data_IF_305375175401
#
_entry.id   IF_305375175401
#
_cell.length_a   1.000
_cell.length_b   1.000
_cell.length_c   1.000
_cell.angle_alpha   90.00
_cell.angle_beta   90.00
_cell.angle_gamma   90.00
#
_symmetry.space_group_name_H-M   'P 1'
#
loop_
_entity.id
_entity.type
_entity.pdbx_description
1 polymer ?
#
# COMPACT_ATOMS: atom_id res chain seq x y z
N UNK A 1 6.71 35.18 27.45
CA UNK A 1 7.86 36.33 27.39
C UNK A 1 7.16 37.15 26.39
N UNK A 2 6.97 38.30 27.48
CA UNK A 2 6.22 39.48 26.56
C UNK A 2 7.52 40.20 25.59
N UNK A 3 7.20 40.19 24.37
CA UNK A 3 8.11 41.15 23.43
C UNK A 3 7.36 42.34 23.00
N UNK A 4 7.91 43.47 22.80
CA UNK A 4 7.53 44.74 22.40
C UNK A 4 8.26 44.73 21.15
N UNK A 5 7.18 45.46 20.48
CA UNK A 5 7.07 46.03 18.54
C UNK A 5 7.76 47.61 18.91
N UNK A 6 8.53 47.79 18.59
CA UNK A 6 8.97 49.01 17.98
C UNK A 6 8.50 50.01 16.58
N UNK A 7 8.21 50.87 16.94
CA UNK A 7 7.56 51.79 15.57
C UNK A 7 8.31 53.10 15.59
N UNK A 8 9.08 52.96 13.97
CA UNK A 8 9.89 53.86 13.63
C UNK A 8 8.63 54.81 12.53
N UNK A 9 8.57 56.39 13.01
CA UNK A 9 8.26 57.28 12.42
C UNK A 9 9.42 57.92 11.54
N UNK A 10 9.39 58.25 10.53
CA UNK A 10 10.10 58.75 9.25
C UNK A 10 9.73 59.65 8.82
N UNK A 11 9.75 60.92 8.75
CA UNK A 11 8.92 62.04 8.14
C UNK A 11 9.75 62.46 7.13
N UNK A 12 9.48 63.11 5.60
CA UNK A 12 10.23 63.37 4.42
C UNK A 12 9.02 64.53 4.19
N UNK A 13 9.68 65.57 4.43
CA UNK A 13 8.79 66.74 3.80
C UNK A 13 9.99 67.26 2.44
N UNK A 14 9.22 67.13 1.66
CA UNK A 14 9.49 67.76 0.08
C UNK A 14 8.74 68.95 -0.56
N UNK A 15 9.30 70.14 -0.72
CA UNK A 15 8.58 71.42 -0.93
C UNK A 15 8.68 71.49 -2.12
N UNK A 16 7.98 70.86 -3.28
CA UNK A 16 7.75 71.22 -4.66
C UNK A 16 6.70 72.32 -5.06
N UNK A 17 6.93 73.94 -5.50
CA UNK A 17 5.97 74.94 -5.23
C UNK A 17 5.60 75.01 -6.76
N UNK A 18 4.42 74.58 -6.95
CA UNK A 18 3.61 75.36 -7.74
C UNK A 18 1.75 74.01 -7.76
N UNK A 19 0.82 75.09 -7.76
CA UNK A 19 -0.53 75.38 -7.87
C UNK A 19 -0.73 73.90 -7.91
N UNK A 20 -1.93 72.77 -6.77
CA UNK A 20 -2.53 71.96 -6.83
C UNK A 20 -3.10 71.96 -5.69
N UNK A 21 -4.12 71.79 -5.23
CA UNK A 21 -4.89 70.84 -4.27
C UNK A 21 -3.52 69.98 -3.42
N UNK A 22 -3.09 70.37 -1.81
CA UNK A 22 -2.26 69.37 -1.32
C UNK A 22 -3.17 68.12 -0.95
N UNK A 23 -3.25 67.32 -1.24
CA UNK A 23 -3.12 65.89 -1.28
C UNK A 23 -1.96 65.54 0.11
N UNK A 24 -2.60 65.30 1.29
CA UNK A 24 -1.84 64.55 2.03
C UNK A 24 -1.97 63.27 2.27
N UNK A 25 -0.96 62.63 1.32
CA UNK A 25 -0.86 61.52 1.37
C UNK A 25 0.18 60.56 2.71
N UNK A 26 -0.67 60.35 3.62
CA UNK A 26 0.26 59.35 4.92
C UNK A 26 0.49 57.97 4.08
N UNK A 27 1.96 57.91 3.85
CA UNK A 27 2.53 56.22 3.78
C UNK A 27 2.56 56.10 4.78
N UNK A 28 2.16 55.30 5.61
CA UNK A 28 2.52 54.10 6.77
C UNK A 28 3.11 52.63 6.13
N UNK A 29 4.57 52.61 5.76
CA UNK A 29 5.25 51.53 5.76
C UNK A 29 5.07 50.73 6.86
N UNK A 30 4.19 49.80 6.87
CA UNK A 30 4.22 48.25 8.03
C UNK A 30 5.32 47.27 7.51
N UNK A 31 6.95 48.02 8.15
CA UNK A 31 7.79 46.27 7.97
C UNK A 31 7.02 45.02 8.80
N UNK A 32 6.19 44.61 8.14
CA UNK A 32 5.90 43.54 8.80
C UNK A 32 7.40 42.53 8.30
N UNK A 33 8.14 42.25 9.79
CA UNK A 33 8.87 41.31 9.79
C UNK A 33 8.89 40.49 9.78
N UNK A 34 8.93 39.37 8.27
CA UNK A 34 8.46 38.47 8.08
C UNK A 34 9.46 37.16 8.55
N UNK A 35 9.72 36.70 9.81
CA UNK A 35 10.11 36.02 10.65
C UNK A 35 10.59 34.64 9.20
N UNK A 36 10.86 34.24 8.27
CA UNK A 36 10.95 33.03 7.81
C UNK A 36 10.97 31.74 9.00
N UNK A 37 10.09 31.90 9.75
CA UNK A 37 9.86 30.13 10.31
C UNK A 37 10.12 29.40 8.48
N UNK A 38 11.41 28.66 8.44
CA UNK A 38 11.83 27.68 7.80
C UNK A 38 10.53 26.42 7.91
N UNK A 39 9.25 26.72 7.60
CA UNK A 39 8.25 25.54 7.82
C UNK A 39 9.09 24.88 6.30
N UNK A 40 9.55 23.87 7.17
CA UNK A 40 10.07 22.81 5.95
C UNK A 40 8.24 21.95 5.42
N UNK A 41 8.44 23.00 4.31
CA UNK A 41 7.07 22.33 3.76
C UNK A 41 7.85 21.02 3.22
N UNK A 42 7.76 19.53 4.12
CA UNK A 42 7.35 18.48 3.66
C UNK A 42 6.05 18.70 2.89
N UNK A 43 6.38 18.43 1.91
CA UNK A 43 5.20 18.64 1.43
C UNK A 43 4.58 17.05 1.85
N UNK A 44 3.11 17.39 2.66
CA UNK A 44 2.63 16.31 3.07
C UNK A 44 2.37 15.40 2.04
N UNK A 45 2.70 14.15 1.62
CA UNK A 45 2.34 13.30 0.85
C UNK A 45 0.75 13.49 0.24
N UNK A 46 0.65 13.15 -0.89
CA UNK A 46 -0.80 13.16 -1.53
C UNK A 46 -1.99 12.35 -0.86
N UNK A 47 -2.29 13.40 0.07
CA UNK A 47 -3.66 12.38 1.04
C UNK A 47 -4.23 11.25 0.05
N UNK A 48 -4.20 10.20 0.71
CA UNK A 48 -4.88 9.17 -1.03
C UNK A 48 -6.16 9.55 -0.07
N UNK A 49 -7.11 9.02 -0.45
CA UNK A 49 -8.50 8.38 -0.69
C UNK A 49 -8.39 6.73 -0.68
N UNK A 50 -9.32 6.49 0.82
CA UNK A 50 -9.84 5.19 0.55
C UNK A 50 -11.30 5.50 0.52
N UNK A 51 -11.98 4.92 -0.77
CA UNK A 51 -12.85 4.34 -1.88
C UNK A 51 -13.49 3.36 -1.50
N UNK A 52 -14.78 3.52 -1.09
CA UNK A 52 -15.75 2.31 -1.51
C UNK A 52 -16.56 2.17 -2.49
N UNK A 53 -16.88 1.08 -3.37
CA UNK A 53 -17.57 1.34 -4.04
C UNK A 53 -18.82 0.06 -4.45
N UNK A 54 -19.94 -0.22 -4.60
CA UNK A 54 -20.99 -0.76 -4.46
C UNK A 54 -20.63 -1.68 -5.87
N UNK A 55 -21.43 -2.54 -5.89
CA UNK A 55 -21.94 -3.99 -7.19
C UNK A 55 -21.68 -2.98 -8.18
N UNK A 56 -22.10 -2.63 -8.69
CA UNK A 56 -22.55 -1.45 -9.86
C UNK A 56 -21.09 -0.43 -10.39
N UNK A 57 -20.39 -0.14 -9.33
CA UNK A 57 -19.00 0.45 -9.22
C UNK A 57 -19.07 1.44 -8.54
N UNK A 58 -20.22 2.26 -8.37
CA UNK A 58 -20.50 3.23 -8.05
C UNK A 58 -19.56 3.64 -6.54
N UNK A 59 -19.18 5.08 -6.45
CA UNK A 59 -18.68 5.43 -5.05
C UNK A 59 -19.22 5.71 -3.95
N UNK A 60 -19.47 4.94 -3.05
CA UNK A 60 -20.67 5.38 -1.54
C UNK A 60 -20.06 6.01 -0.42
N UNK A 61 -18.55 5.21 -0.79
CA UNK A 61 -17.97 6.03 0.69
C UNK A 61 -16.70 6.92 0.46
N UNK A 62 -15.90 7.62 0.76
CA UNK A 62 -15.17 8.68 0.06
C UNK A 62 -14.40 8.94 1.40
N UNK A 63 -13.28 8.63 2.09
CA UNK A 63 -12.87 8.96 3.09
C UNK A 63 -11.33 9.58 3.17
N UNK A 64 -10.72 10.52 3.86
CA UNK A 64 -9.69 10.82 3.99
C UNK A 64 -8.64 9.54 4.31
N UNK A 65 -7.15 9.79 3.34
CA UNK A 65 -6.42 8.47 4.05
C UNK A 65 -5.32 8.97 5.18
N UNK A 66 -6.52 9.01 6.29
CA UNK A 66 -6.08 8.51 7.73
C UNK A 66 -6.16 7.88 7.94
N UNK A 67 -4.93 6.73 9.05
CA UNK A 67 -5.30 5.78 9.76
C UNK A 67 -6.37 4.67 10.18
N UNK A 68 -7.25 5.79 10.56
CA UNK A 68 -8.22 4.81 10.84
C UNK A 68 -9.05 4.83 9.56
N UNK A 69 -9.24 4.94 8.24
CA UNK A 69 -10.21 4.97 7.28
C UNK A 69 -10.27 3.82 6.47
N UNK A 70 -9.42 3.21 6.54
CA UNK A 70 -9.98 1.53 6.01
C UNK A 70 -10.29 0.84 6.98
N UNK A 71 -9.82 1.04 8.30
CA UNK A 71 -11.13 0.42 9.26
C UNK A 71 -12.31 0.49 9.17
N UNK A 72 -12.67 2.21 9.01
CA UNK A 72 -14.12 2.67 9.19
C UNK A 72 -14.84 2.41 7.30
N UNK A 73 -13.72 2.14 6.45
CA UNK A 73 -14.46 1.65 5.29
C UNK A 73 -14.79 0.32 5.41
N UNK A 74 -14.12 -0.32 6.06
CA UNK A 74 -14.33 -1.45 6.47
C UNK A 74 -15.64 -1.98 7.29
N UNK A 75 -16.03 -1.54 8.45
CA UNK A 75 -16.98 -1.56 9.03
C UNK A 75 -18.40 -0.58 8.57
N UNK A 76 -18.20 -0.14 7.53
CA UNK A 76 -19.18 0.94 6.85
C UNK A 76 -19.86 -0.48 5.85
N UNK A 77 -18.73 -1.08 5.17
CA UNK A 77 -19.29 -2.74 4.52
C UNK A 77 -19.75 -3.48 5.25
N UNK A 78 -19.29 -4.16 6.44
CA UNK A 78 -19.98 -4.93 7.21
C UNK A 78 -21.86 -4.45 7.39
N UNK A 79 -21.57 -3.25 7.89
CA UNK A 79 -23.47 -2.31 8.41
C UNK A 79 -23.92 -3.10 7.17
N UNK A 80 -23.76 -2.79 5.67
CA UNK A 80 -24.00 -2.34 4.44
C UNK A 80 -23.99 -3.97 3.87
N UNK A 81 -23.52 -4.89 4.55
CA UNK A 81 -23.36 -6.21 3.94
C UNK A 81 -23.91 -7.20 3.34
N UNK A 82 -25.94 -6.59 3.76
CA UNK A 82 -27.15 -7.55 3.36
C UNK A 82 -27.05 -7.03 2.35
N UNK A 83 -26.51 -5.94 1.96
CA UNK A 83 -27.50 -5.19 0.68
C UNK A 83 -26.38 -5.64 -0.73
N UNK A 84 -25.16 -6.69 -0.40
CA UNK A 84 -24.49 -7.14 -1.90
C UNK A 84 -22.61 -6.95 -1.48
N UNK A 85 -22.02 -6.75 -2.83
CA UNK A 85 -20.53 -7.39 -2.45
C UNK A 85 -19.80 -5.70 -2.85
N UNK A 86 -19.25 -5.62 -2.12
CA UNK A 86 -18.43 -3.69 -2.36
C UNK A 86 -16.98 -3.87 -2.71
N UNK A 87 -16.20 -3.17 -3.33
CA UNK A 87 -14.60 -3.15 -3.82
C UNK A 87 -14.70 -1.94 -2.93
N UNK A 88 -13.47 -2.37 -1.92
CA UNK A 88 -12.56 -1.15 -1.10
C UNK A 88 -11.24 -0.99 -1.47
N UNK A 89 -10.88 0.77 -2.14
CA UNK A 89 -9.83 0.55 -2.27
C UNK A 89 -8.99 1.50 -1.23
N UNK A 90 -8.12 0.75 -1.17
CA UNK A 90 -7.08 1.55 -0.02
C UNK A 90 -5.77 1.89 -1.47
N UNK A 91 -4.99 3.32 -1.01
CA UNK A 91 -4.05 3.83 -1.42
C UNK A 91 -2.58 3.07 -0.59
N UNK A 92 -1.78 3.35 -1.46
CA UNK A 92 -0.47 3.31 -0.31
C UNK A 92 -0.10 3.78 0.98
N UNK A 93 -0.21 3.27 1.82
CA UNK A 93 -0.02 4.28 3.02
C UNK A 93 0.17 3.53 4.40
N UNK A 94 -0.13 4.19 5.59
CA UNK A 94 -0.10 3.40 6.90
C UNK A 94 -1.31 3.25 7.78
N UNK A 95 -2.01 2.20 8.04
CA UNK A 95 -3.29 1.98 8.21
C UNK A 95 -3.35 1.32 9.98
N UNK A 96 -4.39 1.51 10.20
CA UNK A 96 -4.83 0.75 11.38
C UNK A 96 -5.38 -0.29 11.26
N UNK A 97 -5.06 -1.92 12.06
CA UNK A 97 -5.63 -2.92 11.92
C UNK A 97 -6.90 -2.96 11.11
N UNK A 98 -7.44 -3.74 10.53
CA UNK A 98 -8.74 -4.42 9.94
C UNK A 98 -9.06 -5.68 9.80
N UNK A 99 -10.37 -6.01 9.38
CA UNK A 99 -10.75 -7.23 8.69
C UNK A 99 -11.84 -6.87 7.83
N UNK A 100 -10.98 -7.70 6.37
CA UNK A 100 -11.71 -7.32 5.73
C UNK A 100 -13.15 -8.84 5.63
N UNK A 101 -14.71 -8.09 5.13
CA UNK A 101 -15.50 -8.58 5.77
C UNK A 101 -15.78 -10.01 4.62
N UNK A 102 -17.00 -9.94 4.84
CA UNK A 102 -16.73 -11.86 3.76
C UNK A 102 -17.89 -11.47 2.56
N UNK A 103 -17.70 -10.44 2.08
CA UNK A 103 -18.63 -9.72 0.62
C UNK A 103 -17.71 -8.75 0.85
N UNK A 104 -16.76 -8.47 0.43
CA UNK A 104 -15.84 -6.79 0.42
C UNK A 104 -14.47 -7.51 -0.84
N UNK A 105 -14.10 -6.99 -1.55
CA UNK A 105 -13.43 -7.42 -2.19
C UNK A 105 -12.17 -6.03 -1.76
N UNK A 106 -11.25 -6.27 -1.01
CA UNK A 106 -10.12 -5.37 -1.22
C UNK A 106 -8.99 -5.44 -2.48
N UNK A 107 -8.61 -3.56 -3.18
CA UNK A 107 -7.99 -3.78 -3.71
C UNK A 107 -7.12 -2.62 -3.62
N UNK A 108 -5.84 -2.41 -4.58
CA UNK A 108 -4.64 -1.14 -4.43
C UNK A 108 -5.12 -0.43 -5.19
N UNK A 109 -4.97 1.03 -4.78
CA UNK A 109 -5.23 2.15 -5.36
C UNK A 109 -3.49 2.73 -6.38
N UNK A 110 -2.95 2.50 -5.61
CA UNK A 110 -1.57 2.82 -6.78
C UNK A 110 -0.49 1.96 -6.80
N UNK A 111 -1.05 0.77 -6.92
CA UNK A 111 -0.28 -0.38 -7.52
C UNK A 111 0.48 -0.67 -8.41
N UNK A 112 1.85 -1.46 -8.66
CA UNK A 112 2.33 -2.08 -7.22
C UNK A 112 2.64 -1.07 -5.87
N UNK A 113 2.43 -1.48 -4.75
CA UNK A 113 2.04 -0.41 -4.03
C UNK A 113 2.46 -1.19 -2.33
N UNK A 114 2.56 -0.65 -1.11
CA UNK A 114 3.23 -1.13 0.47
C UNK A 114 1.95 -0.54 0.84
N UNK A 115 1.63 -1.30 2.17
CA UNK A 115 0.41 -1.23 3.11
C UNK A 115 1.16 -1.29 4.44
N UNK A 116 1.30 -0.89 5.24
CA UNK A 116 1.87 -0.67 6.52
C UNK A 116 0.59 -0.47 7.51
N UNK A 117 0.44 -2.02 8.52
CA UNK A 117 -0.83 -1.74 9.50
C UNK A 117 -0.03 -1.79 10.76
N UNK A 118 -0.43 -1.20 11.47
CA UNK A 118 -0.52 -0.75 12.97
C UNK A 118 -1.12 -1.53 13.42
N UNK A 119 -1.02 -2.85 13.40
CA UNK A 119 -1.69 -3.86 13.99
C UNK A 119 -2.06 -5.47 13.36
N UNK A 120 -2.92 -5.78 13.41
CA UNK A 120 -2.89 -7.26 12.57
C UNK A 120 -3.88 -6.93 11.44
N UNK A 121 -4.16 -8.32 10.89
CA UNK A 121 -5.29 -8.06 9.63
C UNK A 121 -6.24 -9.99 9.87
N UNK A 122 -7.45 -9.60 9.39
CA UNK A 122 -8.25 -10.50 9.17
C UNK A 122 -8.91 -10.46 7.50
N UNK A 123 -8.39 -11.18 7.24
CA UNK A 123 -9.73 -11.61 6.32
C UNK A 123 -10.23 -12.84 5.96
N UNK A 124 -11.77 -12.87 5.96
CA UNK A 124 -13.11 -14.12 6.27
C UNK A 124 -12.76 -14.55 5.31
N UNK A 125 -13.37 -15.83 5.79
CA UNK A 125 -13.25 -16.72 3.84
C UNK A 125 -14.09 -16.65 2.55
N UNK A 126 -15.20 -15.54 2.87
CA UNK A 126 -15.49 -14.94 1.55
C UNK A 126 -15.19 -13.76 0.94
N UNK A 127 -14.44 -12.90 1.60
CA UNK A 127 -13.60 -12.13 1.54
C UNK A 127 -12.50 -12.17 0.29
N UNK A 128 -11.81 -11.30 0.23
CA UNK A 128 -10.62 -11.16 -1.27
C UNK A 128 -10.08 -9.82 -1.24
N UNK A 129 -8.44 -10.46 -1.58
CA UNK A 129 -7.59 -9.59 -1.48
C UNK A 129 -7.41 -9.51 -2.94
N UNK A 130 -6.90 -8.20 -3.78
CA UNK A 130 -6.40 -8.16 -5.08
C UNK A 130 -4.68 -8.15 -4.57
N UNK A 131 -3.50 -9.18 -5.59
CA UNK A 131 -2.22 -8.50 -5.01
C UNK A 131 -1.37 -8.59 -6.52
N UNK A 132 -0.76 -7.02 -6.96
CA UNK A 132 -0.62 -7.05 -8.05
C UNK A 132 0.99 -7.15 -8.35
N UNK A 133 1.51 -7.97 -9.36
CA UNK A 133 2.71 -8.11 -9.64
C UNK A 133 3.11 -7.82 -10.97
N UNK A 134 4.59 -6.65 -11.22
CA UNK A 134 4.79 -6.20 -11.91
C UNK A 134 6.25 -6.52 -12.35
N UNK A 135 7.12 -7.51 -11.21
CA UNK A 135 8.51 -7.81 -10.61
C UNK A 135 8.68 -8.81 -9.61
N UNK A 136 10.01 -8.48 -9.49
CA UNK A 136 10.50 -9.45 -8.03
C UNK A 136 10.80 -8.82 -7.09
N UNK A 137 11.72 -7.34 -7.70
CA UNK A 137 12.25 -6.66 -6.19
C UNK A 137 10.82 -5.74 -5.65
N UNK A 138 11.17 -5.98 -4.34
CA UNK A 138 10.49 -4.59 -2.75
C UNK A 138 11.53 -4.46 -1.74
N UNK A 139 12.95 -4.42 -2.52
CA UNK A 139 14.26 -4.05 -1.60
C UNK A 139 13.82 -3.05 -1.07
N UNK A 140 13.08 -2.30 -2.01
CA UNK A 140 12.85 -0.66 -1.67
C UNK A 140 11.76 -0.40 -0.47
N UNK A 141 10.77 -1.51 -0.58
CA UNK A 141 9.89 -1.14 0.95
C UNK A 141 10.50 -1.12 1.91
N UNK A 142 9.77 -0.33 2.68
CA UNK A 142 8.72 0.61 2.54
C UNK A 142 8.91 2.73 2.44
N UNK A 143 10.29 2.71 2.29
CA UNK A 143 10.53 3.89 2.70
C UNK A 143 11.04 4.62 2.14
N UNK A 144 11.11 4.20 0.48
CA UNK A 144 11.50 5.25 -0.53
C UNK A 144 11.52 5.04 -1.70
N UNK A 145 10.72 3.83 -2.70
CA UNK A 145 11.23 3.11 -3.81
C UNK A 145 9.73 2.88 -4.68
N UNK A 146 9.57 2.59 -5.71
CA UNK A 146 8.62 1.71 -6.64
C UNK A 146 8.88 0.40 -6.23
N UNK A 147 7.88 -0.04 -5.76
CA UNK A 147 7.81 -2.06 -5.50
C UNK A 147 7.38 -2.56 -6.67
N UNK A 148 7.61 -3.63 -6.73
CA UNK A 148 7.28 -4.24 -8.50
C UNK A 148 6.00 -5.61 -7.94
N UNK A 149 5.56 -5.77 -6.20
CA UNK A 149 4.84 -6.12 -6.46
C UNK A 149 3.60 -5.68 -4.71
N UNK A 150 2.84 -5.92 -4.82
CA UNK A 150 1.88 -5.47 -3.82
C UNK A 150 2.34 -5.98 -2.70
N UNK A 151 2.37 -5.49 -1.43
CA UNK A 151 2.93 -5.89 -0.38
C UNK A 151 2.01 -5.28 1.04
N UNK A 152 1.72 -6.15 1.97
CA UNK A 152 0.90 -5.39 2.98
C UNK A 152 2.68 -6.50 4.47
N UNK A 153 2.67 -5.52 5.40
CA UNK A 153 3.45 -5.27 6.33
C UNK A 153 2.39 -4.46 7.70
N UNK A 154 2.67 -5.45 8.40
CA UNK A 154 1.27 -5.68 9.74
C UNK A 154 2.43 -5.60 10.92
N UNK A 155 2.32 -4.54 12.17
CA UNK A 155 2.76 -5.32 13.53
C UNK A 155 2.03 -6.24 14.57
N UNK A 156 0.91 -6.76 13.83
CA UNK A 156 0.48 -7.69 14.33
C UNK A 156 -0.10 -9.17 13.79
N UNK A 157 -0.77 -9.80 14.21
CA UNK A 157 -1.09 -11.55 13.89
C UNK A 157 -1.95 -11.42 12.75
N UNK A 158 -1.77 -12.03 11.19
CA UNK A 158 -2.73 -12.35 9.78
C UNK A 158 -3.27 -13.34 10.56
N UNK A 159 -4.88 -13.36 9.99
CA UNK A 159 -5.52 -14.68 9.83
C UNK A 159 -5.99 -14.36 8.44
N UNK A 160 -5.55 -15.14 7.37
CA UNK A 160 -5.88 -15.20 5.75
C UNK A 160 -7.16 -15.88 5.77
N UNK A 161 -8.64 -16.27 5.50
CA UNK A 161 -9.09 -17.12 5.09
C UNK A 161 -10.13 -17.15 3.79
N UNK A 162 -9.45 -15.84 3.48
CA UNK A 162 -10.22 -15.68 1.95
C UNK A 162 -9.69 -16.05 0.51
N UNK A 163 -10.30 -15.36 -0.12
CA UNK A 163 -9.58 -15.41 -1.82
C UNK A 163 -8.33 -14.49 -1.85
N UNK A 164 -7.02 -15.09 -1.68
CA UNK A 164 -6.04 -14.38 -2.62
C UNK A 164 -5.89 -14.17 -4.04
N UNK A 165 -5.96 -13.37 -4.35
CA UNK A 165 -6.37 -13.17 -5.97
C UNK A 165 -4.90 -12.57 -6.40
N UNK A 166 -4.46 -12.74 -7.82
CA UNK A 166 -3.25 -12.21 -8.48
C UNK A 166 -3.70 -11.54 -9.61
N UNK A 167 -2.78 -10.22 -9.76
CA UNK A 167 -2.92 -9.62 -11.12
C UNK A 167 -1.52 -9.38 -11.66
N UNK A 168 -1.16 -10.06 -13.07
CA UNK A 168 0.32 -9.61 -13.64
C UNK A 168 -0.21 -8.25 -13.95
N UNK A 169 0.79 -7.38 -13.96
CA UNK A 169 1.18 -6.28 -14.92
C UNK A 169 2.69 -6.19 -15.17
N UNK A 170 2.56 -4.88 -16.52
CA UNK A 170 3.55 -4.92 -17.44
C UNK A 170 3.79 -6.28 -18.47
N UNK A 171 3.32 -6.99 -18.85
CA UNK A 171 2.66 -8.18 -19.61
C UNK A 171 4.41 -9.12 -18.47
N UNK A 172 4.64 -9.02 -17.20
CA UNK A 172 5.59 -9.44 -16.63
C UNK A 172 5.38 -11.16 -16.71
N UNK A 173 5.94 -11.93 -16.47
CA UNK A 173 6.11 -13.39 -16.99
C UNK A 173 6.99 -13.77 -15.80
N UNK A 174 6.28 -14.48 -15.01
CA UNK A 174 6.70 -15.13 -13.31
C UNK A 174 7.75 -16.39 -14.11
N UNK A 175 9.22 -16.89 -13.42
CA UNK A 175 10.01 -17.69 -13.98
C UNK A 175 10.06 -18.27 -12.84
N UNK A 176 10.39 -19.71 -13.27
CA UNK A 176 10.67 -20.43 -12.21
C UNK A 176 11.53 -20.18 -10.71
N UNK A 177 11.07 -20.62 -9.31
CA UNK A 177 11.86 -20.11 -8.16
C UNK A 177 11.26 -18.43 -8.10
N UNK A 178 10.60 -17.77 -8.92
CA UNK A 178 10.49 -16.50 -8.71
C UNK A 178 9.43 -16.45 -7.61
N UNK A 179 9.38 -15.56 -6.26
CA UNK A 179 8.80 -15.77 -4.72
C UNK A 179 8.79 -14.48 -4.44
N UNK A 180 6.89 -14.05 -4.27
CA UNK A 180 6.91 -12.77 -3.57
C UNK A 180 6.46 -13.07 -2.44
N UNK A 181 6.91 -12.11 -1.30
CA UNK A 181 6.31 -11.29 -0.14
C UNK A 181 5.40 -11.14 0.38
N UNK A 182 3.88 -11.29 0.06
CA UNK A 182 3.09 -10.39 -0.36
C UNK A 182 2.55 -9.75 0.76
N UNK A 183 2.56 -10.48 2.07
CA UNK A 183 2.68 -10.52 3.76
C UNK A 183 3.42 -10.44 4.51
N UNK A 184 3.67 -9.45 5.47
CA UNK A 184 5.21 -9.78 6.63
C UNK A 184 4.60 -9.25 8.11
N UNK A 185 5.09 -9.79 8.77
CA UNK A 185 4.32 -9.30 10.17
C UNK A 185 6.00 -9.24 11.01
N UNK A 186 5.95 -8.21 11.84
CA UNK A 186 6.71 -8.07 13.13
C UNK A 186 7.19 -9.74 13.87
N UNK A 187 8.34 -8.85 14.51
CA UNK A 187 9.21 -10.53 15.25
C UNK A 187 8.05 -10.93 16.14
N UNK A 188 8.11 -11.94 16.04
CA UNK A 188 6.45 -12.68 17.53
C UNK A 188 5.48 -12.98 16.90
N UNK A 189 5.23 -12.72 15.91
CA UNK A 189 3.83 -12.37 15.44
C UNK A 189 3.78 -13.78 14.09
N UNK A 190 2.82 -13.80 13.81
CA UNK A 190 1.87 -15.16 13.15
C UNK A 190 1.34 -14.68 11.91
N UNK A 191 1.63 -15.55 10.65
CA UNK A 191 0.73 -15.66 9.51
C UNK A 191 -0.15 -16.91 9.32
N UNK A 192 -1.26 -16.64 9.71
CA UNK A 192 -2.18 -18.15 9.65
C UNK A 192 -2.87 -18.02 7.97
N UNK A 193 -2.21 -19.16 7.03
CA UNK A 193 -2.82 -19.01 5.77
C UNK A 193 -4.14 -20.29 5.85
N UNK A 194 -5.36 -20.20 5.04
CA UNK A 194 -6.48 -21.44 5.45
C UNK A 194 -7.21 -20.69 4.34
N UNK A 195 -6.75 -19.70 3.07
CA UNK A 195 -7.83 -19.06 2.20
C UNK A 195 -7.44 -20.07 0.66
N UNK A 196 -8.20 -19.85 -0.48
CA UNK A 196 -8.18 -20.26 -1.77
C UNK A 196 -6.84 -19.09 -2.92
N UNK A 197 -6.31 -19.63 -3.54
CA UNK A 197 -5.42 -18.53 -4.80
C UNK A 197 -6.43 -18.81 -5.74
N UNK A 198 -6.45 -17.56 -5.97
CA UNK A 198 -7.09 -17.31 -7.74
C UNK A 198 -6.41 -16.57 -8.28
N UNK A 199 -5.11 -16.88 -8.98
CA UNK A 199 -3.71 -16.76 -9.65
C UNK A 199 -4.01 -16.89 -11.08
N UNK A 200 -3.50 -16.35 -12.55
CA UNK A 200 -3.29 -16.37 -13.90
C UNK A 200 -2.15 -17.89 -13.93
N UNK A 201 -2.85 -18.32 -15.10
CA UNK A 201 -1.92 -19.42 -15.41
C UNK A 201 -0.63 -18.88 -16.26
N UNK A 202 0.30 -20.00 -15.20
CA UNK A 202 1.71 -19.65 -15.82
C UNK A 202 1.92 -20.62 -16.94
N UNK A 203 3.18 -19.95 -17.20
CA UNK A 203 3.72 -21.22 -18.63
C UNK A 203 3.70 -22.58 -17.91
N UNK A 204 3.76 -23.25 -19.20
CA UNK A 204 4.04 -24.93 -18.88
C UNK A 204 4.73 -25.33 -18.16
N UNK A 205 4.36 -26.28 -17.15
CA UNK A 205 5.10 -27.08 -15.95
C UNK A 205 5.04 -26.18 -15.34
N UNK A 206 4.76 -24.74 -14.83
CA UNK A 206 5.08 -24.10 -13.56
C UNK A 206 3.13 -24.05 -13.32
N UNK A 207 3.75 -24.06 -11.55
CA UNK A 207 2.19 -23.74 -10.65
C UNK A 207 2.79 -22.45 -9.47
N UNK A 208 1.61 -21.69 -9.46
CA UNK A 208 1.55 -21.18 -8.03
C UNK A 208 1.48 -22.05 -6.85
N UNK A 209 2.45 -21.58 -5.33
CA UNK A 209 2.48 -22.22 -4.36
C UNK A 209 2.27 -21.16 -3.30
N UNK A 210 1.24 -21.39 -2.37
CA UNK A 210 1.35 -20.46 -1.33
C UNK A 210 2.21 -21.08 0.12
N UNK A 211 2.49 -20.72 1.02
CA UNK A 211 3.41 -21.05 1.91
C UNK A 211 3.75 -19.87 2.86
N UNK A 212 3.85 -20.18 4.09
CA UNK A 212 3.78 -19.31 5.24
C UNK A 212 5.22 -19.53 5.51
N UNK A 213 6.41 -18.82 5.76
CA UNK A 213 7.97 -18.64 6.63
C UNK A 213 8.34 -17.46 7.16
N UNK A 214 9.58 -17.55 7.61
CA UNK A 214 9.68 -15.98 8.44
C UNK A 214 9.93 -15.35 7.36
N UNK A 215 9.66 -14.06 7.24
CA UNK A 215 9.70 -12.47 6.43
C UNK A 215 11.27 -12.19 7.10
N UNK A 216 11.36 -11.04 5.70
CA UNK A 216 12.68 -10.46 6.12
C UNK A 216 12.81 -9.17 5.15
N UNK A 217 12.09 -8.80 4.88
CA UNK A 217 10.90 -7.73 4.15
C UNK A 217 11.15 -6.30 5.34
N UNK A 218 12.15 -5.54 4.92
CA UNK A 218 11.73 -4.11 5.38
C UNK A 218 11.58 -4.09 6.96
N UNK A 219 12.25 -4.90 7.55
CA UNK A 219 12.51 -4.92 9.19
C UNK A 219 11.86 -5.95 9.79
N UNK A 220 10.54 -6.53 8.80
CA UNK A 220 9.42 -7.30 9.19
C UNK A 220 9.80 -8.65 9.24
N UNK A 221 10.44 -9.11 10.54
CA UNK A 221 11.00 -10.61 10.88
C UNK A 221 10.44 -11.61 11.79
N UNK A 222 8.75 -11.35 11.69
CA UNK A 222 8.12 -12.39 11.90
C UNK A 222 7.95 -13.43 10.53
N UNK A 223 6.77 -14.02 10.54
CA UNK A 223 5.90 -14.72 9.61
C UNK A 223 5.61 -13.79 8.59
N UNK A 224 5.39 -14.35 7.15
CA UNK A 224 5.23 -14.33 6.20
C UNK A 224 4.63 -14.96 5.03
N UNK A 225 3.53 -14.68 4.23
CA UNK A 225 2.94 -15.32 3.30
C UNK A 225 3.83 -15.16 1.75
N UNK A 226 4.22 -16.04 1.56
CA UNK A 226 4.93 -16.68 0.30
C UNK A 226 4.01 -16.74 -0.82
N UNK A 227 4.10 -16.00 -2.18
CA UNK A 227 3.48 -16.75 -3.55
C UNK A 227 4.89 -16.84 -4.17
N UNK A 228 5.02 -18.64 -4.42
CA UNK A 228 6.53 -19.00 -5.13
C UNK A 228 5.74 -19.76 -6.51
N UNK A 229 7.05 -19.75 -7.31
CA UNK A 229 6.67 -20.04 -9.25
C UNK A 229 7.35 -21.44 -8.52
N UNK A 230 6.86 -22.48 -8.55
CA UNK A 230 7.37 -24.15 -8.85
C UNK A 230 6.52 -25.34 -9.84
N UNK A 231 7.76 -25.92 -10.05
CA UNK A 231 7.43 -27.06 -10.62
C UNK A 231 5.94 -27.76 -10.85
N UNK A 232 5.17 -27.43 -11.65
CA UNK A 232 4.15 -28.50 -11.75
C UNK A 232 4.55 -29.99 -11.01
N UNK A 233 3.05 -30.22 -10.12
CA UNK A 233 3.68 -31.73 -9.02
C UNK A 233 3.92 -32.85 -10.50
N UNK A 234 3.20 -32.84 -11.81
CA UNK A 234 3.71 -33.19 -12.99
C UNK A 234 4.98 -33.28 -13.58
N UNK A 235 5.47 -32.41 -13.36
CA UNK A 235 6.90 -32.07 -14.46
C UNK A 235 7.86 -33.00 -13.66
N UNK A 236 7.73 -32.82 -12.19
CA UNK A 236 8.98 -33.58 -11.37
C UNK A 236 8.87 -35.26 -11.53
N UNK A 237 7.21 -35.91 -11.48
CA UNK A 237 7.46 -36.94 -11.77
C UNK A 237 8.29 -37.09 -13.10
N UNK A 238 8.23 -36.56 -14.39
CA UNK A 238 8.70 -37.62 -15.66
C UNK A 238 10.27 -36.64 -15.24
N UNK A 239 10.80 -35.82 -14.50
CA UNK A 239 12.22 -35.93 -14.12
C UNK A 239 12.70 -37.39 -13.75
N UNK A 240 12.02 -37.67 -13.16
CA UNK A 240 12.58 -38.78 -11.87
C UNK A 240 12.26 -39.74 -13.00
N UNK A 241 11.77 -40.15 -13.42
CA UNK A 241 10.94 -41.47 -14.39
C UNK A 241 12.08 -41.54 -15.44
N UNK A 242 12.85 -40.23 -16.24
CA UNK A 242 13.92 -40.10 -17.01
C UNK A 242 14.97 -40.62 -16.53
N UNK A 243 15.20 -39.96 -15.53
CA UNK A 243 16.94 -40.40 -14.82
C UNK A 243 16.99 -41.96 -14.40
N UNK A 244 15.64 -42.40 -13.90
CA UNK A 244 15.98 -44.02 -13.84
C UNK A 244 16.43 -44.65 -15.29
N UNK A 245 15.38 -44.36 -16.25
CA UNK A 245 15.51 -44.91 -17.54
C UNK A 245 16.82 -44.73 -18.05
N UNK A 246 17.26 -43.75 -17.64
CA UNK A 246 18.86 -43.23 -18.48
C UNK A 246 20.09 -44.06 -17.42
N UNK A 247 19.96 -44.41 -16.63
CA UNK A 247 20.97 -45.18 -15.40
C UNK A 247 20.50 -46.62 -15.44
N UNK A 248 19.70 -47.00 -16.34
CA UNK A 248 19.73 -48.53 -16.69
C UNK A 248 20.16 -48.59 -17.85
N UNK A 249 20.08 -48.27 -18.80
CA UNK A 249 21.00 -47.86 -20.25
C UNK A 249 22.47 -48.01 -20.22
N UNK A 250 23.12 -47.76 -19.02
CA UNK A 250 24.50 -47.54 -18.90
C UNK A 250 25.29 -48.65 -18.31
N UNK A 251 24.96 -49.63 -18.56
CA UNK A 251 25.20 -51.08 -17.41
C UNK A 251 25.40 -52.33 -18.35
N UNK A 252 25.33 -51.89 -19.68
CA UNK A 252 26.44 -53.14 -21.03
C UNK A 252 27.22 -52.98 -21.14
#
# INVERSE_FOLDING_TARGET
MLTSASTYESTENRTDRTDSTIMKIRTTTITLGLWATSALLTASASAGIVTVTDSSGATVLTTANNAAALADAMAWVNDHSASGTYGVRAESGKYNSFETVSNADLTWGNSPGVIDLFGGMRVRAAGQMLFEIAGTDNSLAPSTGVVQCDTVLADGDILYQGRLSVALLNLFTPALGDSFQLIATTAGKTVTWSGTLDAPTLAAGLSWQVSVAQGTMAGFTGDALYLTVVPTPGALALLGTAGIIGARRRRN
#
